data_IF_433632762607
#
_entry.id   IF_433632762607
#
_cell.length_a   1.000
_cell.length_b   1.000
_cell.length_c   1.000
_cell.angle_alpha   90.00
_cell.angle_beta   90.00
_cell.angle_gamma   90.00
#
_symmetry.space_group_name_H-M   'P 1'
#
loop_
_entity.id
_entity.type
_entity.pdbx_description
1 polymer ?
#
# COMPACT_ATOMS: atom_id res chain seq x y z
N UNK A 1 -6.35 14.66 19.70
CA UNK A 1 -5.91 16.09 19.51
C UNK A 1 -4.93 16.38 20.16
N UNK A 2 -4.80 16.72 21.69
CA UNK A 2 -4.32 17.43 22.91
C UNK A 2 -2.61 17.15 22.21
N UNK A 3 -2.28 15.45 21.76
CA UNK A 3 -1.12 15.34 22.00
C UNK A 3 -0.51 15.42 20.24
N UNK A 4 -1.48 15.60 19.44
CA UNK A 4 -1.10 15.79 18.28
C UNK A 4 -0.90 17.73 18.03
N UNK A 5 -1.67 18.35 19.00
CA UNK A 5 -1.24 19.69 19.25
C UNK A 5 0.48 19.73 19.53
N UNK A 6 0.80 18.87 20.90
CA UNK A 6 1.76 18.62 21.38
C UNK A 6 3.23 18.34 20.97
N UNK A 7 3.28 17.24 19.99
CA UNK A 7 4.02 17.19 18.72
C UNK A 7 4.72 18.18 17.88
N UNK A 8 3.27 18.91 17.52
CA UNK A 8 3.42 19.81 16.53
C UNK A 8 4.30 21.13 16.87
N UNK A 9 3.81 21.45 18.32
CA UNK A 9 5.05 22.83 18.77
C UNK A 9 6.53 21.81 18.72
N UNK A 10 6.55 20.95 19.23
CA UNK A 10 7.99 20.47 19.74
C UNK A 10 9.00 20.92 17.72
N UNK A 11 7.75 20.35 16.48
CA UNK A 11 8.48 20.26 15.43
C UNK A 11 8.36 21.98 14.97
N UNK A 12 7.71 22.58 15.00
CA UNK A 12 7.49 24.12 15.21
C UNK A 12 8.60 24.66 15.69
N UNK A 13 9.35 24.45 16.56
CA UNK A 13 10.01 24.67 17.15
C UNK A 13 11.71 24.47 16.74
N UNK A 14 11.93 23.40 16.72
CA UNK A 14 12.79 22.22 15.86
C UNK A 14 12.82 23.36 14.28
N UNK A 15 12.25 23.05 13.90
CA UNK A 15 11.91 24.10 12.42
C UNK A 15 12.39 25.61 12.52
N UNK A 16 11.77 26.08 13.45
CA UNK A 16 11.96 27.74 13.72
C UNK A 16 14.11 27.54 14.40
N UNK A 17 14.52 26.48 14.82
CA UNK A 17 15.79 26.31 15.12
C UNK A 17 16.56 26.04 13.92
N UNK A 18 16.16 25.07 13.04
CA UNK A 18 17.02 24.85 11.69
C UNK A 18 16.07 24.76 10.29
N UNK A 19 15.58 25.96 10.56
CA UNK A 19 14.81 26.56 8.95
C UNK A 19 14.96 25.80 7.51
N UNK A 20 16.60 26.38 7.53
CA UNK A 20 17.36 25.98 6.00
C UNK A 20 17.48 24.02 6.03
N UNK A 21 17.60 23.73 7.15
CA UNK A 21 17.22 22.06 7.22
C UNK A 21 16.23 21.52 6.68
N UNK A 22 14.99 21.71 7.39
CA UNK A 22 13.75 21.61 7.12
C UNK A 22 13.40 21.55 5.78
N UNK A 23 13.92 22.80 5.27
CA UNK A 23 13.47 22.93 3.37
C UNK A 23 14.66 22.60 2.72
N UNK A 24 15.45 21.84 3.26
CA UNK A 24 16.80 20.77 2.53
C UNK A 24 15.94 19.05 2.32
N UNK A 25 15.35 19.06 3.85
CA UNK A 25 14.83 17.52 4.35
C UNK A 25 13.64 17.65 3.13
N UNK A 26 12.53 18.55 2.96
CA UNK A 26 11.91 18.40 2.48
C UNK A 26 11.93 18.41 0.66
N UNK A 27 12.93 18.99 0.52
CA UNK A 27 13.13 18.87 -1.07
C UNK A 27 13.97 17.52 -1.09
N UNK A 28 14.29 16.66 -0.59
CA UNK A 28 15.02 15.49 -0.41
C UNK A 28 14.10 14.46 -0.50
N UNK A 29 13.14 14.41 0.31
CA UNK A 29 12.24 13.58 0.65
C UNK A 29 11.17 13.93 -1.06
N UNK A 30 10.82 14.87 -1.56
CA UNK A 30 10.32 15.07 -3.22
C UNK A 30 11.56 14.78 -4.08
N UNK A 31 12.56 14.98 -3.90
CA UNK A 31 13.84 14.07 -4.67
C UNK A 31 13.73 12.66 -5.04
N UNK A 32 13.93 12.06 -3.69
CA UNK A 32 13.64 10.65 -3.62
C UNK A 32 12.08 9.89 -3.95
N UNK A 33 11.34 10.96 -3.86
CA UNK A 33 10.02 10.66 -4.63
C UNK A 33 9.56 10.63 -6.54
N UNK A 34 10.69 11.69 -6.38
CA UNK A 34 11.00 11.76 -8.17
C UNK A 34 11.56 10.45 -8.67
N UNK A 35 12.94 10.17 -7.86
CA UNK A 35 13.74 9.23 -8.37
C UNK A 35 13.15 8.12 -8.62
N UNK A 36 12.18 7.45 -7.24
CA UNK A 36 12.33 5.82 -6.94
C UNK A 36 10.75 5.88 -7.25
N UNK A 37 10.26 6.77 -7.82
CA UNK A 37 8.59 6.43 -7.90
C UNK A 37 8.26 5.78 -9.38
N UNK A 38 7.92 4.98 -9.85
CA UNK A 38 7.13 4.37 -11.22
C UNK A 38 6.65 5.93 -11.63
N UNK A 39 7.84 6.24 -12.79
CA UNK A 39 6.93 7.07 -13.94
C UNK A 39 6.20 6.34 -15.26
N UNK A 40 5.71 7.65 -16.03
CA UNK A 40 4.81 7.00 -17.30
C UNK A 40 4.87 5.58 -18.11
N UNK A 41 6.28 5.79 -18.04
CA UNK A 41 7.25 5.12 -19.06
C UNK A 41 7.33 3.64 -18.53
N UNK A 42 7.59 3.92 -17.69
CA UNK A 42 7.39 2.48 -17.02
C UNK A 42 5.98 1.55 -16.42
N UNK A 43 5.04 3.03 -16.11
CA UNK A 43 3.63 2.24 -16.11
C UNK A 43 3.41 1.92 -17.67
N UNK A 44 3.14 2.29 -18.59
CA UNK A 44 3.32 2.33 -19.95
C UNK A 44 3.61 0.28 -20.75
N UNK A 45 5.12 0.18 -20.39
CA UNK A 45 5.39 -0.72 -20.91
C UNK A 45 5.05 -1.82 -20.21
N UNK A 46 4.71 -2.03 -18.88
CA UNK A 46 4.02 -3.06 -17.94
C UNK A 46 3.06 -3.13 -18.20
N UNK A 47 1.81 -1.82 -18.65
CA UNK A 47 0.80 -2.22 -19.19
C UNK A 47 0.57 -2.74 -20.46
N UNK A 48 1.60 -2.72 -21.47
CA UNK A 48 1.94 -3.09 -22.27
C UNK A 48 2.35 -4.63 -22.56
N UNK A 49 2.83 -5.10 -21.38
CA UNK A 49 3.49 -6.86 -21.06
C UNK A 49 2.04 -7.43 -21.06
N UNK A 50 0.79 -6.52 -19.91
CA UNK A 50 -0.17 -6.67 -19.34
C UNK A 50 -1.12 -6.96 -20.56
N UNK A 51 -1.10 -6.43 -21.47
CA UNK A 51 -1.68 -6.60 -22.83
C UNK A 51 -1.38 -8.08 -23.89
N UNK A 52 -0.19 -8.29 -24.08
CA UNK A 52 -0.08 -8.98 -24.58
C UNK A 52 -0.20 -10.86 -23.41
N UNK A 53 -0.23 -10.71 -22.30
CA UNK A 53 -0.81 -11.85 -21.46
C UNK A 53 -1.62 -11.92 -21.31
N UNK A 54 -2.79 -10.52 -21.36
CA UNK A 54 -4.18 -10.99 -21.71
C UNK A 54 -4.62 -11.88 -22.68
N UNK A 55 -4.04 -11.28 -23.77
CA UNK A 55 -4.51 -12.18 -25.28
C UNK A 55 -3.99 -13.55 -25.07
N UNK A 56 -3.15 -14.06 -24.37
CA UNK A 56 -2.66 -15.15 -24.33
C UNK A 56 -4.18 -16.04 -23.36
N UNK A 57 -4.29 -15.46 -22.53
CA UNK A 57 -5.18 -15.77 -21.74
C UNK A 57 -6.59 -16.06 -22.67
N UNK A 58 -6.62 -15.10 -22.76
CA UNK A 58 -7.87 -15.03 -23.76
C UNK A 58 -8.05 -16.22 -24.50
N UNK A 59 -6.92 -16.86 -25.00
CA UNK A 59 -7.18 -18.29 -26.02
C UNK A 59 -7.56 -19.33 -25.27
N UNK A 60 -7.50 -19.24 -23.86
CA UNK A 60 -7.83 -20.54 -22.63
C UNK A 60 -8.99 -20.07 -22.19
N UNK A 61 -9.38 -18.94 -22.15
CA UNK A 61 -10.24 -18.24 -20.95
C UNK A 61 -11.00 -17.15 -21.77
N UNK A 62 -12.00 -17.33 -22.76
CA UNK A 62 -12.38 -15.94 -24.05
C UNK A 62 -12.94 -14.71 -23.03
N UNK A 63 -13.84 -14.84 -21.79
CA UNK A 63 -14.60 -13.77 -21.42
C UNK A 63 -13.45 -13.48 -19.83
N UNK A 64 -12.37 -13.77 -19.88
CA UNK A 64 -11.40 -13.54 -18.61
C UNK A 64 -10.97 -12.14 -18.76
N UNK A 65 -10.98 -11.16 -18.29
CA UNK A 65 -9.93 -9.91 -18.04
C UNK A 65 -8.75 -10.14 -17.10
N UNK A 66 -7.31 -9.27 -17.33
CA UNK A 66 -6.69 -9.57 -16.64
C UNK A 66 -6.05 -8.04 -15.85
N UNK A 67 -6.53 -7.53 -14.92
CA UNK A 67 -6.47 -5.91 -14.22
C UNK A 67 -5.19 -5.92 -13.50
N UNK A 68 -4.40 -4.93 -13.56
CA UNK A 68 -3.44 -4.47 -13.03
C UNK A 68 -3.80 -4.07 -11.58
N UNK A 69 -3.06 -4.49 -10.35
CA UNK A 69 -3.45 -4.29 -8.95
C UNK A 69 -2.26 -4.10 -8.48
N UNK A 70 -2.34 -3.50 -6.97
CA UNK A 70 -1.07 -3.30 -6.27
C UNK A 70 -0.57 -1.46 -6.68
N UNK A 71 0.74 -1.97 -6.41
CA UNK A 71 2.18 -1.18 -6.52
C UNK A 71 1.56 -0.23 -7.93
N UNK A 72 1.36 -0.74 -8.93
CA UNK A 72 1.77 -0.77 -10.61
C UNK A 72 0.43 0.41 -10.90
N UNK A 73 -0.78 0.77 -10.14
CA UNK A 73 -1.96 1.02 -10.39
C UNK A 73 -2.27 2.12 -9.28
N UNK A 74 -2.18 1.86 -8.14
CA UNK A 74 -2.28 2.20 -6.70
C UNK A 74 -1.53 4.15 -6.51
N UNK A 75 -0.80 3.89 -7.09
CA UNK A 75 -0.37 5.88 -7.28
C UNK A 75 1.27 5.36 -6.04
N UNK A 76 1.28 4.44 -5.40
CA UNK A 76 1.88 4.20 -4.60
C UNK A 76 3.79 3.19 -4.95
N UNK A 77 3.87 3.02 -6.07
CA UNK A 77 4.61 2.41 -6.95
C UNK A 77 5.96 2.77 -7.10
N UNK A 78 7.37 1.94 -6.65
CA UNK A 78 8.81 2.53 -7.04
C UNK A 78 8.86 1.61 -8.09
N UNK A 79 10.09 2.00 -9.10
CA UNK A 79 10.04 2.30 -10.30
C UNK A 79 10.23 0.51 -10.67
N UNK A 80 10.74 -0.15 -9.99
CA UNK A 80 11.39 -1.86 -9.56
C UNK A 80 10.24 -2.12 -9.12
N UNK A 81 9.59 -1.50 -8.82
CA UNK A 81 8.49 -2.79 -8.08
C UNK A 81 7.43 -4.07 -9.66
N UNK A 82 7.73 -5.09 -8.36
CA UNK A 82 6.34 -5.71 -9.67
C UNK A 82 5.32 -5.71 -9.44
N UNK A 83 4.97 -6.08 -10.83
CA UNK A 83 3.47 -5.99 -11.12
C UNK A 83 2.66 -6.84 -10.94
N UNK A 84 1.74 -6.83 -9.76
CA UNK A 84 0.58 -7.45 -9.58
C UNK A 84 -0.71 -7.92 -10.81
N UNK A 85 -0.75 -9.03 -10.62
CA UNK A 85 -1.94 -9.19 -11.93
C UNK A 85 -3.30 -9.49 -11.09
N UNK A 86 -4.40 -9.59 -11.30
CA UNK A 86 -5.99 -10.13 -11.01
C UNK A 86 -6.55 -10.64 -12.27
N UNK A 87 -6.72 -12.19 -12.67
CA UNK A 87 -7.23 -12.70 -13.80
C UNK A 87 -8.58 -12.50 -13.36
N UNK A 88 -9.63 -11.34 -13.50
CA UNK A 88 -10.86 -11.75 -13.63
C UNK A 88 -11.47 -12.32 -14.53
N UNK A 89 -12.10 -13.97 -14.16
CA UNK A 89 -12.45 -14.63 -14.98
C UNK A 89 -13.71 -14.91 -14.08
N UNK A 90 -15.35 -15.33 -14.65
CA UNK A 90 -16.71 -15.70 -14.28
C UNK A 90 -16.19 -16.28 -14.09
N UNK A 91 -17.03 -16.87 -13.08
CA UNK A 91 -17.48 -17.82 -12.25
C UNK A 91 -19.07 -17.76 -12.78
N UNK A 92 -20.09 -19.21 -12.05
CA UNK A 92 -21.24 -19.55 -12.13
C UNK A 92 -22.14 -17.90 -12.01
N UNK A 93 -22.46 -18.00 -12.54
CA UNK A 93 -23.53 -16.53 -12.75
C UNK A 93 -22.88 -14.70 -12.87
N UNK A 94 -21.98 -15.49 -13.61
CA UNK A 94 -21.33 -14.16 -14.26
C UNK A 94 -20.35 -13.59 -13.10
N UNK A 95 -20.32 -14.73 -11.44
CA UNK A 95 -19.94 -13.59 -10.30
C UNK A 95 -18.18 -13.44 -10.66
N UNK A 96 -17.35 -12.68 -9.69
CA UNK A 96 -16.40 -13.00 -9.48
C UNK A 96 -15.91 -13.24 -8.00
N UNK A 97 -16.75 -13.87 -7.23
CA UNK A 97 -16.95 -14.51 -5.92
C UNK A 97 -15.68 -15.07 -5.51
N UNK A 98 -14.69 -15.01 -4.77
CA UNK A 98 -13.92 -15.68 -4.25
C UNK A 98 -13.91 -17.34 -3.71
N UNK A 99 -13.56 -18.02 -4.99
CA UNK A 99 -13.45 -19.82 -4.66
C UNK A 99 -12.22 -19.83 -5.02
N UNK A 100 -11.68 -20.36 -3.72
CA UNK A 100 -10.70 -20.68 -3.60
C UNK A 100 -10.09 -22.11 -4.83
N UNK A 101 -11.06 -23.08 -4.66
CA UNK A 101 -10.49 -24.41 -5.72
C UNK A 101 -11.01 -24.07 -7.08
N UNK A 102 -11.78 -22.75 -7.71
CA UNK A 102 -12.51 -22.55 -8.89
C UNK A 102 -10.48 -21.75 -9.04
N UNK A 103 -10.16 -20.65 -8.35
CA UNK A 103 -8.95 -19.88 -8.51
C UNK A 103 -7.67 -20.92 -8.66
N UNK A 104 -7.34 -21.78 -8.01
CA UNK A 104 -6.50 -23.22 -8.06
C UNK A 104 -6.78 -23.73 -9.60
N UNK A 105 -8.19 -23.63 -10.15
CA UNK A 105 -8.18 -24.72 -11.36
C UNK A 105 -8.20 -23.72 -12.42
N UNK A 106 -8.30 -22.66 -12.36
CA UNK A 106 -7.89 -21.08 -13.21
C UNK A 106 -6.39 -21.02 -13.54
N UNK A 107 -5.83 -20.84 -12.38
CA UNK A 107 -4.43 -20.88 -12.26
C UNK A 107 -3.44 -21.99 -12.78
N UNK A 108 -3.59 -23.54 -12.20
CA UNK A 108 -3.07 -24.15 -12.82
C UNK A 108 -3.50 -24.68 -13.97
N UNK A 109 -4.62 -24.61 -15.38
CA UNK A 109 -4.72 -24.61 -16.36
C UNK A 109 -3.95 -23.24 -16.87
N UNK A 110 -3.62 -22.08 -17.01
CA UNK A 110 -2.74 -21.25 -17.47
C UNK A 110 -1.37 -21.44 -16.61
N UNK A 111 -1.22 -22.16 -15.53
CA UNK A 111 0.62 -22.38 -15.61
C UNK A 111 1.06 -23.44 -16.19
N UNK A 112 0.38 -24.08 -16.90
CA UNK A 112 0.24 -25.70 -17.71
C UNK A 112 0.79 -25.12 -19.21
N UNK A 113 -0.21 -23.97 -19.71
CA UNK A 113 -0.23 -23.31 -20.90
C UNK A 113 1.36 -22.55 -20.90
N UNK A 114 1.70 -21.88 -19.81
CA UNK A 114 2.63 -21.00 -19.42
C UNK A 114 4.03 -21.72 -19.64
N UNK A 115 4.38 -22.66 -18.57
CA UNK A 115 5.11 -23.67 -19.02
C UNK A 115 5.48 -24.56 -20.28
N UNK A 116 4.50 -24.67 -21.19
CA UNK A 116 4.10 -25.57 -22.24
C UNK A 116 4.13 -24.80 -23.80
N UNK A 117 3.63 -24.22 -23.93
CA UNK A 117 2.69 -23.59 -25.24
C UNK A 117 3.65 -21.78 -24.90
N UNK A 118 3.73 -21.29 -23.89
CA UNK A 118 4.11 -19.57 -24.42
C UNK A 118 5.35 -19.65 -23.62
N UNK A 119 6.05 -20.89 -23.24
CA UNK A 119 7.31 -20.93 -22.43
C UNK A 119 8.23 -19.65 -22.40
N UNK A 120 8.64 -19.88 -23.78
CA UNK A 120 9.24 -18.57 -24.34
C UNK A 120 9.55 -17.22 -23.93
N UNK A 121 8.51 -16.86 -23.60
CA UNK A 121 8.26 -15.68 -22.53
C UNK A 121 8.63 -15.43 -21.87
N UNK A 122 8.87 -15.88 -20.91
CA UNK A 122 9.51 -16.24 -19.75
C UNK A 122 10.67 -16.99 -19.21
N UNK A 123 11.85 -15.82 -18.26
CA UNK A 123 12.77 -16.62 -17.83
C UNK A 123 12.46 -18.35 -17.13
N UNK A 124 11.25 -17.51 -15.80
CA UNK A 124 11.00 -18.45 -15.04
C UNK A 124 9.49 -18.43 -14.86
N UNK A 125 8.62 -19.51 -14.60
CA UNK A 125 7.03 -19.62 -14.30
C UNK A 125 7.13 -20.48 -12.94
N UNK A 126 6.56 -19.91 -12.10
CA UNK A 126 6.29 -20.92 -10.98
C UNK A 126 4.99 -21.05 -10.21
N UNK A 127 3.63 -22.02 -10.11
CA UNK A 127 2.74 -21.97 -9.50
C UNK A 127 3.12 -21.75 -7.95
N UNK A 128 2.34 -20.98 -6.99
CA UNK A 128 3.08 -20.91 -5.36
C UNK A 128 1.72 -21.21 -4.62
N UNK A 129 1.52 -22.09 -4.25
CA UNK A 129 0.32 -22.76 -3.56
C UNK A 129 -0.46 -21.87 -2.47
N UNK A 130 -0.41 -20.91 -2.17
CA UNK A 130 -0.05 -19.82 -0.41
C UNK A 130 -1.58 -19.55 -0.22
N UNK A 131 -2.14 -19.14 0.21
CA UNK A 131 -3.37 -18.77 0.79
C UNK A 131 -4.52 -18.64 -0.30
N UNK A 132 -3.58 -17.06 -1.17
CA UNK A 132 -4.08 -16.87 -2.29
C UNK A 132 -2.95 -17.04 -3.74
N UNK A 133 -3.26 -18.57 -3.93
CA UNK A 133 -2.37 -18.97 -4.80
C UNK A 133 -1.88 -17.76 -6.38
N UNK A 134 -0.97 -18.15 -6.12
CA UNK A 134 -0.34 -16.87 -7.19
C UNK A 134 0.60 -17.82 -8.55
N UNK A 135 0.60 -16.99 -9.84
CA UNK A 135 1.52 -17.74 -10.80
C UNK A 135 2.96 -16.51 -10.65
N UNK A 136 4.13 -16.69 -9.95
CA UNK A 136 5.09 -15.79 -10.43
C UNK A 136 6.04 -16.38 -11.77
N UNK A 137 6.14 -14.89 -12.41
CA UNK A 137 6.65 -15.07 -13.24
C UNK A 137 7.92 -14.30 -13.33
N UNK A 138 9.06 -14.19 -14.33
CA UNK A 138 10.26 -13.20 -14.51
C UNK A 138 9.93 -13.59 -16.36
N UNK A 139 10.12 -12.18 -16.48
CA UNK A 139 9.51 -12.27 -18.60
C UNK A 139 11.18 -12.17 -19.26
N UNK A 140 11.30 -13.33 -20.13
CA UNK A 140 12.47 -13.05 -21.21
C UNK A 140 12.41 -11.73 -21.65
N UNK A 141 13.93 -11.68 -22.11
CA UNK A 141 13.64 -10.27 -23.44
C UNK A 141 12.71 -10.10 -23.84
N UNK A 142 12.47 -8.34 -24.16
CA UNK A 142 13.22 -7.22 -23.38
C UNK A 142 12.08 -7.15 -22.71
N UNK A 143 11.82 -7.51 -21.35
CA UNK A 143 11.55 -7.69 -20.48
C UNK A 143 11.96 -8.40 -18.92
N UNK A 144 13.10 -8.76 -18.83
CA UNK A 144 14.04 -9.07 -17.98
C UNK A 144 13.95 -8.97 -16.50
N UNK A 145 13.92 -7.50 -16.46
CA UNK A 145 13.89 -6.83 -15.22
C UNK A 145 12.44 -6.85 -14.52
N UNK A 146 10.89 -7.48 -15.04
CA UNK A 146 9.86 -7.36 -14.76
C UNK A 146 9.88 -8.73 -14.46
N UNK A 147 9.53 -8.71 -13.12
CA UNK A 147 8.23 -9.75 -12.12
C UNK A 147 6.98 -9.65 -11.94
N UNK A 148 6.29 -10.50 -12.39
CA UNK A 148 4.46 -10.86 -12.40
C UNK A 148 4.53 -11.50 -11.70
N UNK A 149 3.51 -10.75 -10.41
CA UNK A 149 2.29 -12.04 -9.57
C UNK A 149 0.80 -12.09 -10.25
N UNK A 150 0.37 -13.40 -10.76
CA UNK A 150 -0.84 -13.63 -10.76
C UNK A 150 -1.65 -14.13 -9.97
N UNK A 151 -2.77 -13.86 -9.73
CA UNK A 151 -3.75 -14.01 -9.17
C UNK A 151 -4.94 -14.49 -9.56
N UNK A 152 -6.00 -14.58 -9.13
CA UNK A 152 -7.05 -15.25 -9.72
C UNK A 152 -8.69 -15.02 -8.51
N UNK A 153 -9.27 -14.10 -9.29
CA UNK A 153 -10.53 -13.45 -8.83
C UNK A 153 -9.90 -12.88 -7.18
N UNK A 154 -8.96 -12.33 -7.13
CA UNK A 154 -8.59 -11.37 -5.86
C UNK A 154 -9.61 -10.29 -5.55
N UNK A 155 -10.88 -10.03 -5.68
CA UNK A 155 -11.76 -8.79 -6.18
C UNK A 155 -11.22 -7.66 -5.33
N UNK A 156 -11.43 -7.83 -4.02
CA UNK A 156 -10.71 -6.59 -2.66
C UNK A 156 -9.51 -5.73 -3.48
N UNK A 157 -8.35 -6.88 -3.82
CA UNK A 157 -6.67 -6.23 -4.16
C UNK A 157 -7.61 -5.32 -5.61
N UNK A 158 -8.06 -5.46 -6.24
CA UNK A 158 -8.71 -4.71 -7.29
C UNK A 158 -9.49 -3.09 -6.62
N UNK A 159 -10.01 -3.30 -5.91
CA UNK A 159 -10.95 -2.50 -5.12
C UNK A 159 -9.72 -1.09 -4.57
N UNK A 160 -9.11 -2.48 -3.91
CA UNK A 160 -8.23 -1.61 -2.97
C UNK A 160 -7.12 -0.29 -3.75
N UNK A 161 -6.50 -1.14 -4.84
CA UNK A 161 -5.94 -0.43 -6.15
C UNK A 161 -6.77 0.41 -6.70
N UNK A 162 -7.78 0.54 -6.61
CA UNK A 162 -8.41 1.74 -7.41
C UNK A 162 -8.73 3.31 -6.12
N UNK A 163 -9.42 2.41 -4.80
CA UNK A 163 -9.43 3.27 -3.96
C UNK A 163 -8.27 3.83 -3.45
N UNK A 164 -6.66 3.44 -3.39
CA UNK A 164 -5.93 3.94 -2.77
C UNK A 164 -5.16 5.01 -4.02
N UNK A 165 -5.43 4.80 -5.13
CA UNK A 165 -5.19 5.23 -7.02
C UNK A 165 -5.68 6.70 -6.22
N UNK A 166 -7.12 7.06 -5.97
CA UNK A 166 -7.54 7.92 -5.87
C UNK A 166 -7.22 9.15 -4.51
N UNK A 167 -6.85 7.99 -3.38
CA UNK A 167 -5.89 8.98 -2.51
C UNK A 167 -4.48 9.59 -3.19
N UNK A 168 -4.02 8.90 -3.43
CA UNK A 168 -3.02 9.28 -4.29
C UNK A 168 -3.26 10.35 -5.49
N UNK A 169 -4.24 10.90 -5.94
CA UNK A 169 -4.39 12.01 -6.55
C UNK A 169 -4.85 12.99 -5.20
N UNK A 170 -5.67 12.70 -4.23
CA UNK A 170 -6.17 13.70 -3.46
C UNK A 170 -4.92 15.13 -2.95
N UNK A 171 -3.88 14.25 -2.25
CA UNK A 171 -2.54 15.14 -2.13
C UNK A 171 -1.52 14.40 -2.24
N UNK A 172 -0.51 15.14 -2.86
CA UNK A 172 1.23 14.40 -3.58
C UNK A 172 1.75 13.95 -2.35
N UNK A 173 1.33 14.75 -0.89
CA UNK A 173 2.13 14.02 0.14
C UNK A 173 1.83 12.54 0.51
N UNK A 174 0.69 12.26 0.18
CA UNK A 174 0.56 10.71 0.33
C UNK A 174 1.36 9.18 -0.26
N UNK A 175 1.34 9.74 -1.71
CA UNK A 175 2.69 8.38 -2.62
C UNK A 175 3.59 9.12 -1.89
N UNK A 176 4.47 10.25 -1.40
CA UNK A 176 5.47 10.56 -1.26
C UNK A 176 6.16 9.85 -0.18
N UNK A 177 5.46 10.40 0.42
CA UNK A 177 5.51 9.40 2.45
C UNK A 177 5.18 7.53 2.19
N UNK A 178 4.42 7.40 1.45
CA UNK A 178 3.87 5.41 1.24
C UNK A 178 5.38 5.06 0.82
N UNK A 179 6.20 5.87 -0.14
CA UNK A 179 7.74 5.28 -1.04
C UNK A 179 8.45 5.29 -0.19
N UNK A 180 8.69 6.17 0.62
CA UNK A 180 9.97 6.73 1.35
C UNK A 180 9.75 6.04 2.88
N UNK A 181 8.67 6.15 3.10
CA UNK A 181 8.06 4.91 4.59
C UNK A 181 8.28 3.31 4.44
N UNK A 182 8.45 2.99 3.11
CA UNK A 182 8.32 1.44 1.66
C UNK A 182 9.68 1.47 2.52
N UNK A 183 10.70 2.41 1.59
CA UNK A 183 12.16 2.34 1.73
C UNK A 183 12.72 2.31 3.54
N UNK A 184 12.72 2.90 4.34
CA UNK A 184 13.00 3.25 5.23
C UNK A 184 12.44 2.04 6.15
N UNK A 185 11.18 1.33 6.14
CA UNK A 185 10.74 0.08 6.64
C UNK A 185 11.56 -1.00 5.81
N UNK A 186 12.18 -1.49 5.21
CA UNK A 186 13.12 -2.21 4.15
C UNK A 186 14.67 -2.05 5.03
N UNK A 187 14.72 -1.01 5.06
CA UNK A 187 16.39 -0.80 5.69
C UNK A 187 16.10 -1.02 7.20
N UNK A 188 15.25 -0.86 8.05
CA UNK A 188 15.12 -0.83 9.37
C UNK A 188 14.42 -2.57 9.86
N UNK A 189 14.18 -3.25 8.95
CA UNK A 189 14.13 -4.62 8.36
C UNK A 189 12.59 -5.04 9.03
N UNK A 190 11.48 -4.21 9.37
CA UNK A 190 10.33 -4.39 9.43
C UNK A 190 9.25 -4.71 8.34
N UNK A 191 9.89 -4.23 7.26
CA UNK A 191 9.16 -5.00 5.88
C UNK A 191 8.93 -6.12 5.27
N UNK A 192 9.27 -7.01 5.65
CA UNK A 192 9.40 -8.58 5.36
C UNK A 192 8.04 -9.48 5.96
N UNK A 193 7.28 -9.78 5.56
CA UNK A 193 5.43 -10.47 5.84
C UNK A 193 6.16 -12.19 5.84
N UNK A 194 7.42 -12.63 5.25
CA UNK A 194 7.83 -14.00 5.53
C UNK A 194 8.60 -14.03 6.98
N UNK A 195 9.08 -13.22 7.25
CA UNK A 195 10.10 -12.88 8.73
C UNK A 195 9.00 -12.63 9.86
N UNK A 196 7.60 -12.46 9.86
CA UNK A 196 6.59 -11.66 10.56
C UNK A 196 6.31 -10.25 10.82
N UNK A 197 7.25 -9.39 10.35
CA UNK A 197 6.90 -7.72 10.44
C UNK A 197 5.93 -7.79 8.88
N UNK A 198 5.76 -6.40 8.96
CA UNK A 198 5.18 -6.13 8.35
C UNK A 198 5.22 -6.18 6.81
N UNK A 199 4.08 -5.89 6.07
CA UNK A 199 3.87 -5.77 4.40
C UNK A 199 3.36 -4.51 3.72
N UNK A 200 4.12 -4.26 2.49
CA UNK A 200 3.93 -2.47 1.72
C UNK A 200 2.32 -2.41 2.06
N UNK A 201 1.54 -3.45 1.72
CA UNK A 201 0.01 -2.77 2.28
C UNK A 201 -0.07 -2.39 3.52
N UNK A 202 -0.06 -2.94 4.23
CA UNK A 202 0.02 -2.29 5.70
C UNK A 202 0.70 -0.84 6.24
N UNK A 203 2.38 -1.31 5.51
CA UNK A 203 2.61 0.17 5.50
C UNK A 203 2.31 1.50 5.19
N UNK A 204 1.07 1.50 3.98
CA UNK A 204 0.26 2.29 3.05
C UNK A 204 -0.84 2.34 3.64
N UNK A 205 -1.48 1.33 4.19
CA UNK A 205 -2.77 2.03 5.08
C UNK A 205 -2.75 2.21 6.24
N UNK A 206 -1.47 2.36 7.41
CA UNK A 206 -0.76 3.27 8.09
C UNK A 206 -0.80 5.00 8.24
N UNK A 207 0.11 4.44 7.21
CA UNK A 207 0.49 6.11 6.34
C UNK A 207 -0.97 6.28 5.85
N UNK A 208 -1.80 6.13 4.77
CA UNK A 208 -3.41 6.61 4.81
C UNK A 208 -4.26 6.89 5.95
N UNK A 209 -4.17 6.07 7.15
CA UNK A 209 -4.61 6.22 8.72
C UNK A 209 -4.37 7.37 9.06
N UNK A 210 -2.83 7.33 9.21
CA UNK A 210 -2.08 8.69 9.46
C UNK A 210 -2.49 10.24 9.01
N UNK A 211 -2.47 10.47 8.04
CA UNK A 211 -3.46 11.56 7.12
C UNK A 211 -4.63 11.47 7.23
N UNK A 212 -5.58 10.21 7.69
CA UNK A 212 -6.93 10.47 7.66
C UNK A 212 -7.44 11.14 9.32
N UNK A 213 -6.80 10.45 10.19
CA UNK A 213 -6.95 10.81 11.48
C UNK A 213 -5.79 10.78 12.38
N UNK A 214 -4.67 10.25 12.04
CA UNK A 214 -3.55 10.93 12.96
C UNK A 214 -2.71 12.66 12.99
N UNK A 215 -2.71 12.86 11.99
CA UNK A 215 -2.51 14.17 11.53
C UNK A 215 -3.92 15.27 11.91
N UNK A 216 -3.86 16.22 12.59
CA UNK A 216 -4.77 17.44 12.70
C UNK A 216 -4.25 19.02 12.16
N UNK A 217 -4.92 19.33 10.85
CA UNK A 217 -5.95 18.82 10.31
C UNK A 217 -5.75 18.08 9.51
N UNK A 218 -6.98 16.66 9.17
CA UNK A 218 -6.55 16.03 8.65
C UNK A 218 -6.13 16.49 7.16
N UNK A 219 -4.82 15.32 6.66
CA UNK A 219 -4.23 15.57 5.00
C UNK A 219 -5.20 14.98 4.52
N UNK A 220 -6.06 13.81 4.21
CA UNK A 220 -6.73 12.39 3.35
C UNK A 220 -8.31 12.88 3.97
N UNK A 221 -9.24 12.72 3.59
CA UNK A 221 -10.38 12.51 3.80
C UNK A 221 -10.94 11.49 3.89
N UNK A 222 -11.66 10.83 4.52
CA UNK A 222 -13.03 9.36 3.97
C UNK A 222 -13.59 9.25 2.89
N UNK A 223 -12.46 8.92 1.73
CA UNK A 223 -13.43 8.79 0.53
C UNK A 223 -14.69 7.61 0.39
N UNK A 224 -14.35 6.19 1.62
CA UNK A 224 -15.74 5.63 1.50
C UNK A 224 -16.87 6.18 2.27
N UNK A 225 -16.39 7.22 2.93
CA UNK A 225 -17.46 7.89 3.62
C UNK A 225 -18.30 8.92 2.85
N UNK A 226 -17.42 9.78 1.73
CA UNK A 226 -17.96 11.28 0.51
C UNK A 226 -18.43 10.22 -0.33
N UNK A 227 -17.55 9.32 -0.68
CA UNK A 227 -18.23 8.39 -2.21
C UNK A 227 -18.48 7.08 -2.38
N UNK A 228 -19.62 6.86 -1.55
CA UNK A 228 -19.60 5.56 -1.19
C UNK A 228 -20.61 4.25 -2.57
N UNK A 229 -21.01 5.03 -3.28
CA UNK A 229 -21.15 4.43 -4.62
C UNK A 229 -19.98 4.04 -5.66
N UNK A 230 -18.78 4.53 -5.28
CA UNK A 230 -17.22 4.70 -6.15
C UNK A 230 -16.73 3.45 -5.15
N UNK A 231 -16.44 3.33 -3.66
CA UNK A 231 -15.20 3.21 -3.21
C UNK A 231 -15.49 2.15 -2.12
N UNK A 232 -17.15 1.64 -2.31
CA UNK A 232 -17.79 0.52 -1.35
C UNK A 232 -18.29 -0.64 -2.37
N UNK A 233 -17.31 -0.96 -3.05
CA UNK A 233 -17.59 -1.74 -3.94
C UNK A 233 -18.95 -2.40 -4.57
N UNK A 234 -20.00 -0.99 -4.89
CA UNK A 234 -21.05 -1.54 -5.60
C UNK A 234 -20.89 -1.31 -6.96
N UNK A 235 -19.66 -0.76 -7.60
CA UNK A 235 -19.67 0.19 -8.33
C UNK A 235 -18.90 -1.62 -9.48
N UNK A 236 -19.41 -1.99 -10.31
CA UNK A 236 -18.81 -3.24 -11.15
C UNK A 236 -17.33 -3.06 -11.27
N UNK A 237 -16.87 -4.30 -11.28
CA UNK A 237 -15.56 -4.37 -11.68
C UNK A 237 -14.91 -3.98 -13.12
N UNK A 238 -15.65 -3.84 -14.43
CA UNK A 238 -15.59 -3.22 -15.64
C UNK A 238 -16.20 -1.93 -15.47
N UNK A 239 -16.44 -1.67 -14.83
CA UNK A 239 -16.85 -0.25 -14.72
C UNK A 239 -15.83 0.85 -13.65
N UNK A 240 -14.98 0.23 -13.35
CA UNK A 240 -13.99 0.56 -12.35
C UNK A 240 -13.02 1.72 -13.44
N UNK A 241 -12.98 2.57 -13.15
CA UNK A 241 -11.84 3.61 -14.17
C UNK A 241 -10.66 3.92 -13.27
N UNK A 242 -9.55 3.95 -13.54
CA UNK A 242 -8.36 5.01 -12.87
C UNK A 242 -8.60 6.71 -13.62
N UNK A 243 -7.69 7.12 -13.10
CA UNK A 243 -7.48 7.91 -13.69
C UNK A 243 -9.08 9.51 -13.82
N UNK A 244 -10.14 9.04 -13.83
CA UNK A 244 -11.45 9.71 -13.75
C UNK A 244 -11.48 10.52 -12.78
N UNK A 245 -11.89 12.30 -12.92
CA UNK A 245 -12.21 12.77 -12.05
C UNK A 245 -13.14 12.41 -10.65
N UNK A 246 -13.27 12.62 -9.81
CA UNK A 246 -14.39 12.82 -8.69
C UNK A 246 -15.70 13.14 -9.10
N UNK A 247 -17.07 12.66 -8.91
CA UNK A 247 -18.29 13.09 -9.65
C UNK A 247 -18.88 14.29 -8.91
N UNK A 248 -18.12 14.56 -7.96
CA UNK A 248 -18.18 15.62 -7.26
C UNK A 248 -17.01 16.41 -6.31
N UNK A 249 -16.65 17.46 -6.26
CA UNK A 249 -15.58 18.67 -5.32
C UNK A 249 -15.83 17.76 -4.04
N UNK A 250 -14.62 17.50 -3.50
CA UNK A 250 -14.16 17.65 -1.92
C UNK A 250 -15.47 18.48 -0.95
N UNK A 251 -15.99 17.82 0.09
CA UNK A 251 -16.34 19.40 0.90
C UNK A 251 -15.68 20.26 1.48
N UNK A 252 -15.59 21.53 1.89
CA UNK A 252 -15.15 22.06 2.54
C UNK A 252 -14.93 21.74 3.71
N UNK A 253 -13.22 21.74 3.45
CA UNK A 253 -12.41 21.34 4.77
C UNK A 253 -11.04 22.60 5.48
N UNK A 254 -10.76 22.26 6.64
CA UNK A 254 -9.90 22.61 7.07
C UNK A 254 -8.51 22.19 6.44
N UNK A 255 -7.12 22.86 5.80
CA UNK A 255 -6.58 22.02 4.92
C UNK A 255 -5.01 21.99 5.90
N UNK A 256 -4.55 20.80 5.52
CA UNK A 256 -3.19 20.55 6.25
C UNK A 256 -2.55 21.15 5.94
N UNK A 257 -1.69 22.47 6.26
CA UNK A 257 -0.47 23.23 5.71
C UNK A 257 0.88 22.63 6.31
N UNK A 258 1.51 21.53 6.85
CA UNK A 258 2.32 20.81 7.06
C UNK A 258 2.99 19.99 6.20
N UNK A 259 4.39 20.57 6.09
CA UNK A 259 5.10 19.88 4.99
C UNK A 259 5.25 18.64 4.94
N UNK A 260 5.71 17.65 3.73
CA UNK A 260 5.97 16.61 4.28
C UNK A 260 6.93 15.89 5.02
N UNK A 261 8.18 16.60 5.17
CA UNK A 261 9.19 16.27 6.20
C UNK A 261 8.20 16.40 7.85
N UNK A 262 7.58 17.33 8.18
CA UNK A 262 6.78 17.29 9.09
C UNK A 262 6.04 16.57 9.83
N UNK A 263 4.92 16.03 8.70
CA UNK A 263 4.23 14.96 8.33
C UNK A 263 4.92 13.81 8.54
N UNK A 264 6.21 13.40 7.68
CA UNK A 264 6.81 12.06 8.46
C UNK A 264 7.25 12.25 9.91
N UNK A 265 7.97 13.25 10.50
CA UNK A 265 8.21 13.12 11.98
C UNK A 265 7.31 12.84 12.43
N UNK A 266 5.95 13.43 12.13
CA UNK A 266 4.97 13.07 13.19
C UNK A 266 4.54 11.63 13.61
N UNK A 267 4.20 11.26 11.71
CA UNK A 267 4.12 9.64 11.41
C UNK A 267 4.86 9.13 12.69
N UNK A 268 6.40 9.09 12.26
CA UNK A 268 7.41 8.29 13.30
C UNK A 268 6.73 8.57 14.49
N UNK A 269 6.51 9.75 15.34
CA UNK A 269 5.94 9.93 16.38
C UNK A 269 4.45 9.26 17.05
N UNK A 270 3.90 9.28 16.18
CA UNK A 270 2.69 8.77 16.32
C UNK A 270 2.48 7.59 16.04
N UNK A 271 3.22 6.47 15.36
CA UNK A 271 3.16 4.88 15.36
C UNK A 271 4.49 4.37 17.04
N UNK A 272 5.14 5.17 16.98
CA UNK A 272 6.31 5.04 17.84
C UNK A 272 5.15 5.23 19.50
N UNK A 273 4.30 5.38 19.53
CA UNK A 273 3.26 5.80 20.93
C UNK A 273 1.98 5.18 20.82
N UNK A 274 1.50 4.49 19.38
CA UNK A 274 0.06 3.92 19.05
C UNK A 274 -0.05 2.81 19.83
N UNK A 275 -1.20 1.99 20.71
CA UNK A 275 -1.30 1.21 21.39
C UNK A 275 -1.30 0.11 20.78
N UNK A 276 -0.70 -0.79 19.84
CA UNK A 276 -1.00 -1.70 19.31
C UNK A 276 -1.60 -2.56 19.90
N UNK A 277 -1.26 -2.86 20.77
CA UNK A 277 -1.93 -4.50 21.77
C UNK A 277 -3.59 -4.05 21.97
N UNK A 278 -4.24 -2.75 22.24
CA UNK A 278 -5.74 -2.35 22.20
C UNK A 278 -6.07 -1.84 21.28
N UNK A 279 -5.61 -1.23 20.05
CA UNK A 279 -6.30 -0.64 19.55
C UNK A 279 -6.16 -1.14 17.79
N UNK A 280 -7.48 -1.09 17.09
CA UNK A 280 -7.07 -1.32 15.84
C UNK A 280 -7.06 -0.24 15.09
N UNK A 281 -6.92 -0.39 13.31
CA UNK A 281 -6.68 1.02 12.69
C UNK A 281 -7.67 0.54 11.24
N UNK A 282 -8.61 1.12 10.99
CA UNK A 282 -9.38 1.67 10.13
C UNK A 282 -9.27 2.64 8.88
N UNK A 283 -9.08 2.37 7.99
CA UNK A 283 -9.07 3.75 7.12
C UNK A 283 -10.83 3.81 6.74
N UNK A 284 -11.57 2.39 6.64
CA UNK A 284 -12.85 2.64 5.70
C UNK A 284 -13.32 3.90 7.25
N UNK A 285 -13.58 3.74 8.30
CA UNK A 285 -13.91 4.38 8.77
C UNK A 285 -13.46 5.74 9.38
N UNK A 286 -11.61 5.40 8.79
CA UNK A 286 -10.71 6.77 9.44
C UNK A 286 -10.59 6.86 10.45
N UNK A 287 -10.48 5.85 11.19
CA UNK A 287 -10.86 6.03 12.92
C UNK A 287 -9.41 5.32 13.60
N UNK A 288 -9.53 5.22 14.94
CA UNK A 288 -9.06 3.87 15.36
C UNK A 288 -10.51 3.50 16.43
N UNK A 289 -10.38 2.24 16.83
CA UNK A 289 -11.51 1.39 17.86
C UNK A 289 -10.98 0.01 18.43
N UNK A 290 -11.59 0.20 19.41
CA UNK A 290 -11.01 -1.39 20.52
C UNK A 290 -11.04 -2.13 19.78
N UNK A 291 -9.63 -3.56 20.42
CA UNK A 291 -9.50 -4.59 19.94
C UNK A 291 -10.46 -5.43 20.41
N UNK A 292 -11.02 -4.53 21.61
CA UNK A 292 -11.92 -6.08 22.05
C UNK A 292 -13.40 -6.18 21.20
N UNK A 293 -13.51 -4.96 20.38
CA UNK A 293 -14.82 -5.48 19.37
C UNK A 293 -14.31 -6.34 18.31
N UNK A 294 -13.30 -6.85 18.68
CA UNK A 294 -12.95 -8.06 17.13
C UNK A 294 -13.42 -9.59 17.84
N UNK A 295 -13.36 -10.17 16.86
CA UNK A 295 -13.31 -11.59 17.43
C UNK A 295 -12.37 -12.32 17.79
N UNK A 296 -12.31 -12.67 18.45
CA UNK A 296 -11.28 -14.08 19.59
C UNK A 296 -10.67 -14.41 18.56
N UNK A 297 -10.63 -14.93 17.63
CA UNK A 297 -9.94 -15.48 16.61
C UNK A 297 -8.66 -14.48 16.12
N UNK A 298 -8.51 -13.42 16.19
CA UNK A 298 -8.05 -12.07 16.15
C UNK A 298 -6.72 -12.13 17.36
N UNK A 299 -6.68 -12.60 18.60
CA UNK A 299 -6.01 -12.03 19.60
C UNK A 299 -4.75 -12.81 19.61
N UNK A 300 -4.31 -13.58 18.66
CA UNK A 300 -2.93 -14.18 17.91
C UNK A 300 -2.19 -13.04 16.96
N UNK A 301 -2.88 -12.18 16.54
CA UNK A 301 -2.23 -11.18 15.80
C UNK A 301 -1.73 -10.18 16.99
N UNK A 302 -0.24 -9.24 16.91
CA UNK A 302 0.02 -8.33 17.71
C UNK A 302 -0.03 -6.53 16.80
N UNK A 303 -0.07 -6.74 15.68
CA UNK A 303 -1.06 -5.32 14.95
C UNK A 303 -2.32 -5.93 14.38
N UNK A 304 -3.28 -4.72 14.29
CA UNK A 304 -4.43 -5.12 13.63
C UNK A 304 -4.98 -4.16 13.02
N UNK A 305 -5.05 -4.31 11.34
CA UNK A 305 -5.33 -3.26 10.30
C UNK A 305 -6.37 -3.73 9.35
N UNK A 306 -7.56 -3.20 9.93
CA UNK A 306 -8.84 -3.83 9.33
C UNK A 306 -8.61 -3.14 7.11
N UNK A 307 -8.77 -4.68 6.88
CA UNK A 307 -9.23 -4.18 5.30
C UNK A 307 -10.12 -3.86 5.15
N UNK A 308 -10.46 -2.43 4.25
CA UNK A 308 -11.55 -1.67 4.11
C UNK A 308 -12.63 -2.31 3.37
N UNK A 309 -12.79 -3.97 2.72
CA UNK A 309 -13.58 -4.30 1.72
C UNK A 309 -13.95 -5.54 2.66
N UNK A 310 -13.22 -6.48 3.07
CA UNK A 310 -13.25 -7.63 3.76
C UNK A 310 -12.74 -7.73 5.35
N UNK A 311 -12.64 -6.44 6.00
CA UNK A 311 -12.21 -6.53 6.96
C UNK A 311 -11.72 -7.42 8.01
N UNK A 312 -10.89 -8.17 7.05
CA UNK A 312 -9.60 -9.13 8.06
C UNK A 312 -8.45 -8.17 8.11
N UNK A 313 -7.33 -8.63 8.94
CA UNK A 313 -6.59 -8.12 9.46
C UNK A 313 -5.10 -8.22 8.28
N UNK A 314 -4.68 -6.95 7.86
CA UNK A 314 -3.94 -7.13 6.99
C UNK A 314 -2.29 -7.54 7.36
N UNK A 315 -2.50 -7.15 8.70
CA UNK A 315 -0.81 -7.29 9.00
C UNK A 315 -1.08 -8.39 9.76
N UNK A 316 -1.46 -9.57 9.23
CA UNK A 316 -1.58 -11.20 9.69
C UNK A 316 -0.39 -11.82 10.05
N UNK A 317 0.62 -11.44 9.43
CA UNK A 317 2.20 -11.71 9.27
C UNK A 317 2.70 -11.79 11.01
N UNK A 318 2.29 -10.48 12.18
CA UNK A 318 2.71 -10.09 12.78
C UNK A 318 1.90 -11.11 14.02
N UNK A 319 2.28 -11.96 14.39
CA UNK A 319 1.72 -13.22 15.64
C UNK A 319 2.87 -13.08 16.81
N UNK A 320 4.06 -12.50 16.77
CA UNK A 320 5.02 -12.58 17.86
C UNK A 320 5.23 -11.43 18.34
N UNK A 321 5.27 -11.23 19.63
CA UNK A 321 5.68 -10.21 20.47
C UNK A 321 6.91 -9.33 20.11
N UNK A 322 8.20 -10.75 19.70
CA UNK A 322 9.29 -9.90 19.39
C UNK A 322 9.22 -9.30 17.90
N UNK A 323 8.53 -9.68 17.12
CA UNK A 323 7.90 -8.86 15.90
C UNK A 323 7.52 -7.47 16.37
N UNK A 324 6.74 -7.47 17.12
CA UNK A 324 5.79 -6.26 17.61
C UNK A 324 6.95 -5.57 18.51
N UNK A 325 8.29 -5.92 19.25
CA UNK A 325 8.85 -5.16 19.77
C UNK A 325 9.51 -4.37 19.10
N UNK A 326 10.42 -5.47 17.59
CA UNK A 326 11.27 -4.96 16.45
C UNK A 326 10.60 -3.54 16.08
N UNK A 327 9.26 -4.08 15.47
CA UNK A 327 8.68 -2.80 14.91
C UNK A 327 8.23 -1.61 15.31
N UNK A 328 8.09 -1.67 16.59
CA UNK A 328 8.02 -0.42 18.09
C UNK A 328 9.59 0.01 18.02
N UNK A 329 10.39 -0.51 18.26
CA UNK A 329 11.91 -0.11 18.36
C UNK A 329 12.25 0.79 17.23
N UNK A 330 12.08 0.48 16.04
CA UNK A 330 12.19 1.11 14.39
C UNK A 330 11.19 2.33 14.64
N UNK A 331 10.27 2.07 14.93
CA UNK A 331 9.48 3.64 14.82
C UNK A 331 10.42 4.27 15.93
N UNK A 332 10.37 4.25 17.03
CA UNK A 332 11.24 4.89 18.16
C UNK A 332 12.16 5.85 17.74
N UNK A 333 13.00 4.08 17.17
CA UNK A 333 14.28 4.77 16.61
C UNK A 333 14.31 6.38 15.48
N UNK A 334 13.64 5.95 15.05
CA UNK A 334 13.12 6.63 13.80
C UNK A 334 12.66 8.39 14.06
N UNK A 335 11.78 8.10 14.83
CA UNK A 335 11.08 9.56 15.38
C UNK A 335 12.05 10.16 16.66
N UNK A 336 13.16 9.18 17.12
CA UNK A 336 14.48 10.02 18.03
C UNK A 336 15.44 10.45 17.33
N UNK A 337 15.49 9.78 16.00
CA UNK A 337 16.36 10.11 15.29
C UNK A 337 16.19 11.92 14.66
N UNK A 338 14.87 12.04 14.14
CA UNK A 338 14.79 13.28 13.80
C UNK A 338 14.38 14.06 14.84
N UNK A 339 14.26 13.93 16.16
CA UNK A 339 13.43 14.69 16.75
C UNK A 339 13.41 15.05 17.96
N UNK A 340 14.34 14.21 18.58
CA UNK A 340 15.17 14.34 20.40
C UNK A 340 15.96 15.51 20.19
N UNK A 341 15.74 16.41 20.83
CA UNK A 341 16.76 17.78 21.19
C UNK A 341 18.20 17.45 20.90
N UNK A 342 18.60 16.29 21.46
CA UNK A 342 20.08 15.81 21.23
C UNK A 342 20.34 15.77 19.83
N UNK A 343 19.18 15.45 18.99
CA UNK A 343 19.27 14.66 17.55
C UNK A 343 19.56 16.35 16.61
N UNK A 344 20.36 16.66 15.95
CA UNK A 344 20.60 17.61 15.17
C UNK A 344 19.32 18.34 14.00
N UNK A 345 19.36 19.00 13.14
CA UNK A 345 18.58 18.83 12.02
C UNK A 345 18.17 17.53 11.21
N UNK A 346 16.63 17.60 11.29
CA UNK A 346 16.21 16.29 10.53
C UNK A 346 17.07 15.82 9.09
N UNK A 347 17.55 14.59 8.65
CA UNK A 347 17.99 14.45 7.74
C UNK A 347 17.73 12.62 7.30
N UNK A 348 16.98 12.53 5.93
CA UNK A 348 16.85 11.26 5.69
C UNK A 348 17.96 10.03 5.81
N UNK A 349 19.22 10.17 5.95
CA UNK A 349 20.47 9.37 6.27
C UNK A 349 19.90 9.20 7.50
N UNK A 350 19.27 9.57 8.44
CA UNK A 350 19.50 9.49 10.10
C UNK A 350 18.17 8.35 10.45
N UNK A 351 17.88 7.69 8.94
CA UNK A 351 16.39 6.99 9.13
C UNK A 351 16.81 5.39 8.08
N UNK A 352 18.29 6.12 7.57
CA UNK A 352 19.08 5.03 6.51
C UNK A 352 18.30 4.93 5.30
N UNK A 353 17.55 6.11 4.81
CA UNK A 353 17.42 6.49 3.56
C UNK A 353 17.85 7.37 2.91
N UNK A 354 18.32 6.94 1.56
CA UNK A 354 19.35 8.20 0.89
C UNK A 354 18.73 8.17 -0.19
#
# INVERSE_FOLDING_TARGET
MEESLAIRSVIKEKKTAFAREFKLFDEHIWRHFQINGQDDRTFSWKMTVRQKLLTLIRQVYKDSNLIAVGSTVNGCGSYNSDMDLCICQPYKNQSFEANRSYSIHVLRKLYKKFVTDWRQMFKTCQYIPAKVPIIKLEMAAPYEELEIDINCNNVAGIYNSHLLHYYSRVDDRFPALCLLVKHWAINAGINNAMMGTLNSYSLILMVLHFLQCGAFPPVLPNLQFLYPALFNATCSIDSLELFRDLPYPLPPREFNTETVGELLIAFFDYYARFDFKNQAISIRNGCVYSRELLADNTMRFKIFIEEPYDQKNTARCVTSIENLQLIREAFTSARNALLQTSAGPPNLEHIDVR
#
